data_IF_539438594706
#
_entry.id   IF_539438594706
#
_cell.length_a   1.000
_cell.length_b   1.000
_cell.length_c   1.000
_cell.angle_alpha   90.00
_cell.angle_beta   90.00
_cell.angle_gamma   90.00
#
_symmetry.space_group_name_H-M   'P 1'
#
loop_
_entity.id
_entity.type
_entity.pdbx_description
1 polymer ?
#
# COMPACT_ATOMS: atom_id res chain seq x y z
N UNK A 1 25.52 -5.23 8.60
CA UNK A 1 25.53 -3.98 9.13
C UNK A 1 24.63 -3.43 9.24
N UNK A 2 23.94 -2.87 10.43
CA UNK A 2 22.52 -2.60 10.88
C UNK A 2 22.84 -0.58 10.46
N UNK A 3 22.32 -0.41 9.43
CA UNK A 3 22.09 1.43 9.76
C UNK A 3 21.36 2.11 10.79
N UNK A 4 21.60 2.81 11.28
CA UNK A 4 20.65 3.74 12.44
C UNK A 4 19.80 4.27 12.12
N UNK A 5 18.38 4.28 12.31
CA UNK A 5 17.42 5.12 12.14
C UNK A 5 17.15 6.26 11.93
N UNK A 6 17.87 7.19 12.63
CA UNK A 6 18.39 8.22 12.86
C UNK A 6 18.89 8.73 11.38
N UNK A 7 20.02 8.23 11.05
CA UNK A 7 20.43 8.10 9.78
C UNK A 7 19.13 8.23 8.46
N UNK A 8 18.73 7.05 8.65
CA UNK A 8 17.20 6.48 7.45
C UNK A 8 16.59 7.94 7.68
N UNK A 9 16.21 8.20 8.67
CA UNK A 9 15.38 9.48 8.92
C UNK A 9 15.64 11.22 8.36
N UNK A 10 17.33 10.79 8.77
CA UNK A 10 17.48 11.95 8.35
C UNK A 10 17.70 12.14 6.48
N UNK A 11 17.89 10.94 6.19
CA UNK A 11 17.68 10.99 4.70
C UNK A 11 16.15 10.59 3.81
N UNK A 12 15.53 10.34 4.62
CA UNK A 12 13.65 10.37 4.48
C UNK A 12 13.26 11.94 4.82
N UNK A 13 14.01 12.96 5.05
CA UNK A 13 13.30 14.30 5.78
C UNK A 13 12.55 15.00 4.42
N UNK A 14 12.58 14.19 3.38
CA UNK A 14 12.02 15.30 2.08
C UNK A 14 10.58 14.19 1.73
N UNK A 15 10.28 13.01 1.99
CA UNK A 15 9.45 11.91 1.70
C UNK A 15 7.88 12.21 2.50
N UNK A 16 6.86 12.16 2.26
CA UNK A 16 5.77 12.28 2.69
C UNK A 16 4.94 10.90 2.69
N UNK A 17 4.69 10.32 3.16
CA UNK A 17 3.91 8.40 3.04
C UNK A 17 2.30 8.75 3.15
N UNK A 18 1.92 8.22 2.38
CA UNK A 18 0.59 7.81 2.51
C UNK A 18 0.23 6.31 2.84
N UNK A 19 -0.34 5.75 3.60
CA UNK A 19 -0.68 4.78 3.94
C UNK A 19 -1.73 4.14 4.58
N UNK A 20 -2.64 2.55 4.84
CA UNK A 20 -3.97 2.63 5.04
C UNK A 20 -4.86 1.68 4.49
N UNK A 21 -5.65 1.13 4.67
CA UNK A 21 -6.61 0.29 4.33
C UNK A 21 -6.93 0.33 2.54
N UNK A 22 -7.45 -0.89 2.12
CA UNK A 22 -7.64 -0.56 0.25
C UNK A 22 -8.98 0.24 0.45
N UNK A 23 -9.28 0.91 -0.97
CA UNK A 23 -9.95 1.89 -1.33
C UNK A 23 -10.58 3.17 -0.35
N UNK A 24 -9.71 3.58 0.14
CA UNK A 24 -9.56 4.53 1.14
C UNK A 24 -9.25 5.91 0.31
N UNK A 25 -8.47 5.63 -1.00
CA UNK A 25 -8.59 6.79 -2.22
C UNK A 25 -7.03 7.19 -1.90
N UNK A 26 -6.03 6.56 -1.09
CA UNK A 26 -4.33 6.77 -1.10
C UNK A 26 -3.69 7.63 -2.51
N UNK A 27 -3.69 6.73 -3.64
CA UNK A 27 -3.28 6.51 -5.09
C UNK A 27 -3.93 7.98 -5.33
N UNK A 28 -5.03 7.83 -5.88
CA UNK A 28 -5.83 9.56 -6.00
C UNK A 28 -4.92 10.51 -5.46
N UNK A 29 -5.12 10.78 -3.97
CA UNK A 29 -4.14 11.85 -3.53
C UNK A 29 -2.92 11.58 -3.54
N UNK A 30 -2.23 10.77 -3.14
CA UNK A 30 -0.74 10.72 -3.86
C UNK A 30 -0.76 11.53 -5.36
N UNK A 31 -1.57 11.05 -6.17
CA UNK A 31 -1.42 11.43 -7.43
C UNK A 31 -1.72 13.56 -7.97
N UNK A 32 -2.81 13.74 -6.81
CA UNK A 32 -2.74 15.06 -6.77
C UNK A 32 -2.05 15.92 -5.75
N UNK A 33 -1.77 15.58 -5.26
CA UNK A 33 -0.77 16.25 -4.37
C UNK A 33 0.37 16.10 -4.91
N UNK A 34 1.16 14.97 -5.97
CA UNK A 34 2.49 15.30 -6.64
C UNK A 34 1.94 16.64 -7.59
N UNK A 35 0.59 16.48 -8.62
CA UNK A 35 0.61 17.52 -9.36
C UNK A 35 0.25 19.13 -8.98
N UNK A 36 -0.94 18.53 -7.81
CA UNK A 36 -0.85 20.30 -7.37
C UNK A 36 0.73 21.10 -6.65
N UNK A 37 1.51 20.12 -6.23
CA UNK A 37 2.48 20.99 -5.13
C UNK A 37 3.78 20.48 -6.09
N UNK A 38 4.45 20.10 -7.05
CA UNK A 38 5.33 19.71 -7.96
C UNK A 38 6.13 19.24 -7.48
N UNK A 39 5.29 17.67 -6.55
CA UNK A 39 6.66 16.79 -5.90
C UNK A 39 6.84 15.01 -6.54
N UNK A 40 7.81 14.79 -6.71
CA UNK A 40 8.07 13.28 -7.06
C UNK A 40 6.74 12.53 -6.98
N UNK A 41 6.04 11.75 -7.64
CA UNK A 41 4.99 10.56 -7.31
C UNK A 41 5.73 9.33 -7.05
N UNK A 42 5.79 8.36 -6.13
CA UNK A 42 5.86 7.10 -6.14
C UNK A 42 4.66 6.26 -5.95
N UNK A 43 4.30 5.57 -6.72
CA UNK A 43 3.22 4.62 -6.67
C UNK A 43 3.75 3.02 -5.75
N UNK A 44 2.45 2.20 -5.63
CA UNK A 44 2.49 0.96 -4.72
C UNK A 44 3.83 0.19 -4.71
N UNK A 45 4.34 0.27 -6.14
CA UNK A 45 5.61 -0.70 -6.50
C UNK A 45 6.59 -0.06 -7.26
N UNK A 46 6.79 0.75 -6.35
CA UNK A 46 8.28 1.30 -7.21
C UNK A 46 9.54 1.10 -6.46
N UNK A 47 9.66 -0.03 -5.29
CA UNK A 47 10.58 -0.63 -5.39
C UNK A 47 11.07 -2.02 -6.41
N UNK A 48 10.24 -2.29 -7.29
CA UNK A 48 10.27 -2.92 -8.11
C UNK A 48 11.34 -3.05 -9.27
N UNK A 49 11.96 -1.70 -9.03
CA UNK A 49 13.03 -1.26 -9.95
C UNK A 49 14.26 -1.90 -9.52
N UNK A 50 14.80 -2.05 -7.91
CA UNK A 50 15.96 -3.06 -7.00
C UNK A 50 15.54 -3.90 -7.07
N UNK A 51 14.07 -4.33 -6.24
CA UNK A 51 13.61 -5.47 -5.85
C UNK A 51 13.68 -6.73 -7.19
N UNK A 52 13.16 -6.89 -8.42
CA UNK A 52 13.23 -7.44 -9.21
C UNK A 52 14.72 -8.17 -9.68
N UNK A 53 15.89 -7.21 -9.38
CA UNK A 53 17.33 -7.65 -9.77
C UNK A 53 17.99 -8.17 -9.00
N UNK A 54 17.74 -8.20 -7.14
CA UNK A 54 18.30 -8.66 -6.23
C UNK A 54 17.54 -9.74 -5.17
N UNK A 55 16.28 -9.92 -5.24
CA UNK A 55 15.41 -11.01 -4.62
C UNK A 55 15.21 -11.82 -5.08
N UNK A 56 15.83 -13.17 -3.62
CA UNK A 56 16.02 -14.46 -3.90
C UNK A 56 14.89 -15.00 -3.08
N UNK A 57 14.34 -16.11 -3.56
CA UNK A 57 13.31 -16.88 -2.52
C UNK A 57 13.71 -17.41 -1.00
N UNK A 58 14.82 -17.48 -0.93
CA UNK A 58 15.59 -18.16 0.14
C UNK A 58 15.20 -16.63 1.20
N UNK A 59 15.53 -15.74 0.91
CA UNK A 59 15.01 -14.43 1.71
C UNK A 59 13.61 -13.58 1.55
N UNK A 60 13.46 -13.29 0.42
CA UNK A 60 11.99 -12.59 -0.52
C UNK A 60 11.22 -13.62 -0.67
N UNK A 61 10.61 -14.91 0.16
CA UNK A 61 9.57 -15.43 -0.43
C UNK A 61 8.43 -14.79 -0.94
N UNK A 62 7.62 -14.34 -0.24
CA UNK A 62 6.35 -13.56 -1.24
C UNK A 62 6.91 -12.25 -2.01
N UNK A 63 8.07 -11.96 -2.17
CA UNK A 63 8.14 -11.17 -3.28
C UNK A 63 8.64 -11.96 -4.36
N UNK A 64 9.06 -13.08 -4.22
CA UNK A 64 9.13 -14.28 -5.28
C UNK A 64 8.10 -14.85 -5.54
N UNK A 65 7.14 -15.00 -5.09
CA UNK A 65 5.80 -15.47 -5.22
C UNK A 65 5.33 -16.36 -6.62
N UNK A 66 4.94 -15.02 -6.94
CA UNK A 66 5.03 -15.16 -8.49
C UNK A 66 5.72 -15.72 -9.48
N UNK A 67 7.05 -15.64 -9.42
CA UNK A 67 8.02 -16.38 -9.81
C UNK A 67 8.28 -17.74 -9.04
N UNK A 68 7.69 -18.09 -8.50
CA UNK A 68 7.95 -19.66 -7.71
C UNK A 68 6.86 -20.11 -7.43
N UNK A 69 5.31 -19.47 -7.88
CA UNK A 69 4.24 -20.71 -7.88
C UNK A 69 3.83 -21.65 -9.05
N UNK A 70 3.27 -22.64 -9.03
CA UNK A 70 3.16 -23.52 -9.75
C UNK A 70 1.87 -23.10 -10.99
N UNK A 71 1.07 -22.34 -10.80
CA UNK A 71 0.20 -21.27 -11.73
C UNK A 71 -0.90 -20.88 -11.03
N UNK A 72 -1.46 -19.76 -11.80
CA UNK A 72 -2.81 -18.74 -11.06
C UNK A 72 -3.65 -19.49 -10.36
N UNK A 73 -4.11 -20.91 -10.56
CA UNK A 73 -4.95 -21.62 -10.15
C UNK A 73 -4.23 -21.81 -8.09
N UNK A 74 -2.93 -21.74 -7.79
CA UNK A 74 -2.64 -21.54 -6.76
C UNK A 74 -2.60 -20.39 -6.21
N UNK A 75 -2.46 -19.38 -6.53
CA UNK A 75 -2.84 -18.31 -6.23
C UNK A 75 -4.30 -17.91 -5.70
N UNK A 76 -4.97 -18.15 -6.79
CA UNK A 76 -6.51 -17.71 -6.59
C UNK A 76 -7.53 -18.39 -5.82
N UNK A 77 -6.88 -19.70 -5.33
CA UNK A 77 -7.83 -20.50 -4.40
C UNK A 77 -6.72 -20.61 -2.84
N UNK A 78 -6.13 -20.08 -2.66
CA UNK A 78 -5.26 -19.71 -1.53
C UNK A 78 -6.43 -19.28 -0.63
N UNK A 79 -6.17 -19.94 0.57
CA UNK A 79 -6.90 -19.81 2.01
C UNK A 79 -6.78 -18.26 2.08
N UNK A 80 -8.02 -17.49 3.15
CA UNK A 80 -7.60 -16.42 3.84
C UNK A 80 -6.05 -16.00 4.35
N UNK A 81 -5.94 -17.31 5.13
CA UNK A 81 -4.74 -16.73 6.27
C UNK A 81 -3.59 -16.71 5.26
N UNK A 82 -3.37 -18.07 4.34
CA UNK A 82 -2.14 -18.15 3.10
C UNK A 82 -2.45 -16.55 2.86
N UNK A 83 -3.60 -15.74 2.01
CA UNK A 83 -3.04 -15.17 1.53
C UNK A 83 -2.33 -13.91 2.54
N UNK A 84 -3.62 -13.60 3.47
CA UNK A 84 -3.02 -12.67 4.73
C UNK A 84 -1.53 -12.77 4.66
N UNK A 85 -1.08 -14.02 5.29
CA UNK A 85 0.07 -14.26 5.33
C UNK A 85 1.48 -13.62 4.43
N UNK A 86 1.18 -13.99 3.17
CA UNK A 86 1.60 -13.26 2.00
C UNK A 86 1.37 -11.96 1.84
N UNK A 87 0.51 -11.66 1.77
CA UNK A 87 0.24 -9.66 1.70
C UNK A 87 0.87 -9.30 2.58
N UNK A 88 1.02 -9.89 4.13
CA UNK A 88 1.85 -8.64 5.16
C UNK A 88 2.97 -9.39 4.93
N UNK A 89 3.71 -10.13 4.77
CA UNK A 89 5.16 -10.75 4.48
C UNK A 89 5.81 -10.07 3.27
N UNK A 90 5.01 -10.00 2.16
CA UNK A 90 5.63 -9.20 1.09
C UNK A 90 5.67 -7.90 1.55
N UNK A 91 4.78 -7.04 2.49
CA UNK A 91 5.00 -5.90 2.70
C UNK A 91 6.56 -5.48 3.26
N UNK A 92 6.78 -6.55 4.68
CA UNK A 92 7.51 -6.74 5.01
C UNK A 92 9.13 -7.01 4.49
N UNK A 93 8.91 -7.74 3.69
CA UNK A 93 9.86 -7.74 2.49
C UNK A 93 10.56 -6.82 1.82
N UNK A 94 9.07 -5.69 1.27
CA UNK A 94 9.83 -4.82 0.52
C UNK A 94 9.87 -3.60 1.09
N UNK A 95 10.01 -3.68 2.64
CA UNK A 95 10.62 -2.39 3.49
C UNK A 95 11.63 -1.51 3.14
N UNK A 96 12.42 -3.16 3.12
CA UNK A 96 14.23 -2.58 3.33
C UNK A 96 14.64 -1.86 1.35
N UNK A 97 13.89 -2.42 0.55
CA UNK A 97 13.85 -1.66 -0.96
C UNK A 97 13.31 -0.31 -1.19
N UNK A 98 11.75 -0.50 -0.72
CA UNK A 98 11.23 0.97 -0.20
C UNK A 98 11.99 1.67 0.49
N UNK A 99 12.66 1.75 1.46
CA UNK A 99 13.57 2.50 1.91
C UNK A 99 14.57 2.85 1.55
N UNK A 100 15.45 2.17 0.62
CA UNK A 100 16.89 2.12 -0.21
C UNK A 100 16.09 3.41 -1.31
N UNK A 101 15.34 3.27 -2.11
CA UNK A 101 14.68 3.52 -3.00
C UNK A 101 14.09 4.96 -2.92
N UNK A 102 13.74 5.10 -1.88
CA UNK A 102 13.08 6.28 -1.08
C UNK A 102 14.57 7.33 -0.81
N UNK A 103 15.59 6.46 -0.25
CA UNK A 103 16.74 7.21 -0.15
C UNK A 103 16.79 7.82 -1.21
N UNK A 104 17.54 6.93 -2.16
CA UNK A 104 17.84 7.98 -3.82
C UNK A 104 16.92 8.53 -4.54
N UNK A 105 15.50 8.58 -4.32
CA UNK A 105 14.40 9.46 -5.15
C UNK A 105 15.02 10.88 -4.38
N UNK A 106 14.61 11.18 -3.05
CA UNK A 106 14.36 12.31 -2.29
C UNK A 106 15.51 12.92 -2.14
N UNK A 107 16.59 12.92 -2.31
CA UNK A 107 18.12 13.52 -2.49
C UNK A 107 17.92 14.98 -2.67
N UNK A 108 16.97 15.60 -3.71
CA UNK A 108 16.94 16.92 -3.96
C UNK A 108 15.58 17.22 -4.04
N UNK A 109 14.84 16.46 -4.03
CA UNK A 109 13.49 16.78 -4.33
C UNK A 109 12.47 16.31 -3.05
N UNK A 110 10.74 16.92 -2.82
CA UNK A 110 10.28 16.43 -2.14
C UNK A 110 9.55 14.91 -2.72
N UNK A 111 8.90 14.00 -2.26
CA UNK A 111 8.65 13.14 -2.32
C UNK A 111 7.48 12.59 -2.08
N UNK A 112 6.17 12.18 -2.61
CA UNK A 112 4.87 11.62 -1.54
C UNK A 112 4.70 10.07 -2.09
N UNK A 113 4.62 9.55 -1.61
CA UNK A 113 4.49 7.58 -1.93
C UNK A 113 3.24 7.30 -0.98
N UNK A 114 2.47 6.29 -2.08
CA UNK A 114 1.79 5.49 -1.62
C UNK A 114 2.45 4.01 -0.88
N UNK A 115 2.03 3.84 0.40
CA UNK A 115 2.96 3.27 0.76
C UNK A 115 2.66 1.83 1.54
N UNK A 116 3.20 0.97 1.54
CA UNK A 116 2.70 -0.97 2.22
C UNK A 116 4.28 -0.86 3.23
N UNK A 117 4.75 -0.07 3.70
CA UNK A 117 5.87 0.04 4.66
C UNK A 117 4.73 -0.32 6.19
N UNK A 118 5.40 -1.26 6.86
CA UNK A 118 4.83 -1.61 7.99
C UNK A 118 4.81 -0.29 9.10
N UNK A 119 3.73 -0.10 9.93
CA UNK A 119 3.39 0.89 10.95
C UNK A 119 4.81 0.77 11.71
N UNK A 120 5.42 -0.23 12.48
CA UNK A 120 6.53 -0.43 13.23
C UNK A 120 7.67 0.43 12.62
N UNK A 121 7.99 -0.22 11.40
CA UNK A 121 9.24 0.31 10.68
C UNK A 121 8.46 2.48 10.37
N UNK A 122 7.31 2.38 9.98
CA UNK A 122 7.31 3.90 10.01
C UNK A 122 7.63 4.58 10.98
N UNK A 123 7.43 4.35 12.27
CA UNK A 123 7.44 4.95 13.11
C UNK A 123 8.92 4.85 13.95
N UNK A 124 9.86 4.40 12.81
CA UNK A 124 11.39 4.15 13.15
C UNK A 124 11.90 5.27 12.36
N UNK A 125 11.45 5.19 10.91
CA UNK A 125 11.72 6.29 10.16
C UNK A 125 11.34 8.04 9.76
N UNK A 126 9.95 8.01 10.14
CA UNK A 126 8.95 9.09 9.41
C UNK A 126 9.14 9.23 11.38
N UNK A 127 8.73 11.05 10.62
CA UNK A 127 7.97 12.03 11.98
C UNK A 127 6.37 12.10 11.70
N UNK A 128 5.68 12.09 12.62
CA UNK A 128 4.69 12.50 12.43
C UNK A 128 4.14 13.43 11.01
N UNK A 129 4.72 14.01 10.98
CA UNK A 129 4.30 15.15 9.69
C UNK A 129 4.78 14.75 8.40
N UNK A 130 5.19 13.20 8.10
CA UNK A 130 5.55 13.05 7.12
C UNK A 130 4.74 11.58 6.67
N UNK A 131 3.48 11.50 7.85
CA UNK A 131 3.24 10.16 7.62
C UNK A 131 1.19 10.77 7.60
N UNK A 132 0.47 9.98 6.85
CA UNK A 132 -0.85 10.36 6.67
C UNK A 132 -1.66 9.31 6.74
N UNK A 133 -2.50 8.40 7.19
CA UNK A 133 -3.51 7.22 7.48
C UNK A 133 -4.66 7.54 6.91
N UNK A 134 -4.95 6.75 5.49
CA UNK A 134 -6.28 6.77 4.87
C UNK A 134 -7.12 5.75 5.30
N UNK A 135 -8.01 5.96 5.86
CA UNK A 135 -8.89 4.37 6.08
C UNK A 135 -10.45 4.64 5.43
N UNK A 136 -11.12 3.35 5.15
CA UNK A 136 -12.34 3.04 4.86
C UNK A 136 -12.90 1.96 5.33
N UNK A 137 -13.75 1.84 5.52
CA UNK A 137 -15.12 0.41 6.14
C UNK A 137 -14.83 -0.62 5.02
N UNK A 138 -14.21 -2.16 6.03
CA UNK A 138 -13.70 -3.11 4.77
C UNK A 138 -15.38 -3.55 4.16
N UNK A 139 -16.52 -3.15 4.17
CA UNK A 139 -17.26 -3.64 3.07
C UNK A 139 -16.98 -2.74 1.89
N UNK A 140 -16.32 -1.68 1.68
CA UNK A 140 -16.24 -0.78 0.73
C UNK A 140 -15.16 -1.25 -0.03
N UNK A 141 -14.17 -1.55 0.86
CA UNK A 141 -12.90 -2.62 0.02
C UNK A 141 -13.95 -4.13 -0.66
N UNK A 142 -14.18 -4.38 0.26
CA UNK A 142 -14.63 -6.29 -0.44
C UNK A 142 -15.69 -5.86 -1.55
N UNK A 143 -16.38 -5.08 -1.43
CA UNK A 143 -17.59 -4.80 -2.50
C UNK A 143 -17.02 -4.05 -3.58
N UNK A 144 -16.19 -3.33 -3.45
CA UNK A 144 -15.58 -2.62 -4.65
C UNK A 144 -14.24 -2.51 -4.96
N UNK A 145 -13.66 -3.98 -5.09
CA UNK A 145 -12.32 -4.48 -5.17
C UNK A 145 -12.85 -4.57 -6.51
N UNK A 146 -13.89 -5.41 -7.12
CA UNK A 146 -13.48 -5.43 -9.05
C UNK A 146 -14.19 -4.89 -9.54
N UNK A 147 -14.94 -3.62 -8.91
CA UNK A 147 -15.10 -2.63 -9.68
C UNK A 147 -14.51 -1.27 -10.35
N UNK A 148 -12.91 -1.60 -9.98
CA UNK A 148 -12.06 -0.98 -10.53
C UNK A 148 -11.78 -0.67 -12.02
N UNK A 149 -11.62 0.23 -12.68
CA UNK A 149 -10.87 0.23 -14.24
C UNK A 149 -9.77 -0.34 -13.91
N UNK A 150 -9.06 -1.37 -13.51
CA UNK A 150 -7.42 -2.17 -13.07
C UNK A 150 -7.03 -3.23 -13.70
N UNK A 151 -6.69 -3.40 -14.85
CA UNK A 151 -6.10 -4.17 -15.29
C UNK A 151 -5.68 -5.51 -14.64
N UNK A 152 -4.64 -5.56 -13.51
CA UNK A 152 -4.57 -6.40 -12.62
C UNK A 152 -5.56 -7.30 -12.05
N UNK A 153 -6.76 -6.60 -11.60
CA UNK A 153 -7.71 -6.51 -10.95
C UNK A 153 -8.41 -7.77 -12.12
N UNK A 154 -8.60 -7.30 -13.11
CA UNK A 154 -9.44 -7.71 -14.33
C UNK A 154 -8.93 -9.31 -14.84
N UNK A 155 -7.03 -9.17 -14.68
CA UNK A 155 -6.93 -10.43 -14.88
C UNK A 155 -6.93 -11.30 -14.19
N UNK A 156 -7.08 -11.38 -12.73
CA UNK A 156 -7.36 -12.37 -11.09
C UNK A 156 -8.75 -12.52 -11.27
N UNK A 157 -9.43 -12.02 -12.57
CA UNK A 157 -11.46 -12.24 -11.93
C UNK A 157 -11.06 -13.30 -13.40
N UNK A 158 -10.43 -12.88 -14.49
CA UNK A 158 -10.35 -13.65 -14.95
C UNK A 158 -9.70 -15.30 -14.84
N UNK A 159 -8.79 -14.85 -13.92
CA UNK A 159 -7.94 -16.51 -13.51
C UNK A 159 -9.11 -16.98 -12.59
N UNK A 160 -9.62 -16.43 -11.92
CA UNK A 160 -11.08 -16.85 -11.12
C UNK A 160 -12.18 -17.62 -12.06
N UNK A 161 -12.33 -16.99 -12.98
CA UNK A 161 -13.50 -17.72 -13.87
C UNK A 161 -12.62 -19.30 -14.48
N UNK A 162 -11.43 -19.04 -14.46
CA UNK A 162 -11.16 -20.26 -15.04
C UNK A 162 -10.52 -21.83 -13.89
N UNK A 163 -11.52 -21.19 -12.94
CA UNK A 163 -10.88 -22.33 -11.74
C UNK A 163 -12.30 -23.31 -11.86
N UNK A 164 -11.89 -24.70 -11.07
CA UNK A 164 -13.18 -26.12 -11.76
C UNK A 164 -14.25 -25.24 -10.90
N UNK A 165 -14.54 -24.92 -10.15
CA UNK A 165 -15.85 -24.05 -9.26
C UNK A 165 -15.09 -22.65 -9.52
N UNK A 166 -15.70 -21.74 -10.18
CA UNK A 166 -15.58 -20.02 -10.43
C UNK A 166 -16.46 -19.58 -8.91
N UNK A 167 -17.54 -20.15 -9.10
CA UNK A 167 -18.47 -19.20 -8.00
C UNK A 167 -17.67 -19.26 -6.53
N UNK A 168 -17.53 -20.53 -6.47
CA UNK A 168 -16.70 -20.96 -4.61
C UNK A 168 -14.88 -20.06 -4.97
N UNK A 169 -14.47 -20.22 -5.91
CA UNK A 169 -13.37 -19.34 -6.07
C UNK A 169 -13.26 -17.70 -5.71
N UNK A 170 -14.74 -17.62 -6.14
CA UNK A 170 -14.74 -16.19 -5.97
C UNK A 170 -15.28 -15.69 -4.79
N UNK A 171 -16.02 -16.29 -3.60
CA UNK A 171 -16.52 -16.18 -2.56
C UNK A 171 -15.26 -16.62 -1.36
N UNK A 172 -14.13 -17.23 -1.75
CA UNK A 172 -13.37 -17.19 -1.17
C UNK A 172 -11.99 -15.93 -1.13
N UNK A 173 -11.88 -15.69 -2.32
CA UNK A 173 -11.13 -14.45 -2.90
C UNK A 173 -11.99 -13.53 -2.36
N UNK A 174 -12.75 -13.30 -2.22
CA UNK A 174 -13.89 -12.05 -1.24
C UNK A 174 -13.47 -11.94 0.23
N UNK A 175 -13.34 -13.15 0.61
CA UNK A 175 -12.95 -13.41 1.92
C UNK A 175 -11.48 -13.29 2.65
N UNK A 176 -10.38 -13.53 1.48
CA UNK A 176 -9.33 -13.01 1.24
C UNK A 176 -8.90 -11.76 1.28
N UNK A 177 -9.78 -10.97 0.77
CA UNK A 177 -10.08 -9.42 0.53
C UNK A 177 -10.50 -9.14 2.05
N UNK A 178 -11.03 -9.58 2.43
CA UNK A 178 -12.05 -9.30 3.87
C UNK A 178 -11.22 -9.64 5.23
N UNK A 179 -10.19 -10.49 4.67
CA UNK A 179 -9.37 -10.58 6.76
C UNK A 179 -8.22 -9.35 6.19
N UNK A 180 -7.56 -9.62 4.80
CA UNK A 180 -6.33 -8.58 4.90
C UNK A 180 -7.18 -6.62 4.81
N UNK A 181 -8.50 -6.47 5.22
CA UNK A 181 -9.21 -5.47 5.39
C UNK A 181 -10.03 -5.42 6.75
N UNK A 182 -9.87 -6.38 7.55
CA UNK A 182 -10.17 -7.16 8.87
C UNK A 182 -10.46 -5.63 9.77
N UNK A 183 -11.61 -5.63 10.61
CA UNK A 183 -11.29 -4.11 11.70
C UNK A 183 -10.33 -4.74 12.92
N UNK A 184 -9.75 -5.96 12.64
CA UNK A 184 -8.53 -5.47 13.55
C UNK A 184 -7.14 -4.92 12.63
N UNK A 185 -7.09 -5.07 11.45
CA UNK A 185 -6.02 -4.07 10.64
C UNK A 185 -6.76 -2.90 10.83
N UNK A 186 -8.00 -2.79 11.00
CA UNK A 186 -8.58 -1.08 10.59
C UNK A 186 -7.98 -0.48 11.74
N UNK A 187 -8.18 -1.00 12.87
CA UNK A 187 -8.21 -0.69 14.65
C UNK A 187 -6.55 -0.51 14.34
N UNK A 188 -5.36 -1.14 14.14
CA UNK A 188 -4.23 -1.24 14.04
C UNK A 188 -3.65 0.26 13.16
N UNK A 189 -4.45 0.39 12.51
CA UNK A 189 -4.50 1.37 11.63
C UNK A 189 -4.47 3.05 12.14
N UNK A 190 -5.84 2.80 12.37
CA UNK A 190 -6.56 3.36 13.08
C UNK A 190 -6.13 4.21 14.73
N UNK A 191 -5.05 3.13 15.11
CA UNK A 191 -5.00 3.45 16.55
C UNK A 191 -3.03 3.81 16.51
N UNK A 192 -2.52 3.89 15.32
CA UNK A 192 -0.98 4.04 15.13
C UNK A 192 -0.78 5.06 15.49
N UNK A 193 -1.24 6.10 15.85
CA UNK A 193 -0.88 7.55 16.60
C UNK A 193 -0.30 8.55 15.41
N UNK A 194 -0.37 8.07 14.24
CA UNK A 194 -0.35 8.80 12.70
C UNK A 194 -1.54 9.64 12.37
N UNK A 195 -1.62 10.83 11.81
CA UNK A 195 -2.73 11.79 11.16
C UNK A 195 -3.55 10.72 10.33
N UNK A 196 -5.24 11.05 10.17
CA UNK A 196 -5.87 9.55 10.10
C UNK A 196 -7.04 10.47 9.91
N UNK A 197 -7.50 10.25 8.02
CA UNK A 197 -8.46 10.35 7.50
C UNK A 197 -9.58 9.38 7.52
N UNK A 198 -10.28 9.08 7.85
CA UNK A 198 -11.86 7.88 7.40
C UNK A 198 -12.71 8.44 5.95
N UNK A 199 -12.77 7.80 4.92
CA UNK A 199 -13.19 7.69 4.09
C UNK A 199 -14.83 6.98 4.24
N UNK A 200 -15.92 7.58 4.62
CA UNK A 200 -17.18 6.84 4.99
C UNK A 200 -17.71 6.62 4.14
N UNK A 201 -17.90 7.60 3.02
CA UNK A 201 -18.86 7.15 1.89
C UNK A 201 -18.23 7.14 0.30
N UNK A 202 -18.10 6.15 -0.30
CA UNK A 202 -17.39 5.65 -1.16
C UNK A 202 -18.35 6.81 -2.85
N UNK A 203 -19.65 7.27 -2.77
CA UNK A 203 -20.21 8.11 -3.67
C UNK A 203 -20.48 9.82 -3.43
N UNK A 204 -19.33 9.95 -2.10
CA UNK A 204 -19.10 11.65 -2.11
C UNK A 204 -18.20 11.91 -2.53
N UNK A 205 -18.16 12.95 -3.24
CA UNK A 205 -16.76 13.09 -3.92
C UNK A 205 -16.50 13.94 -2.40
N UNK A 206 -15.03 13.65 -1.78
CA UNK A 206 -14.47 14.14 -0.66
C UNK A 206 -12.93 15.19 -1.44
N UNK A 207 -12.47 14.71 -2.55
CA UNK A 207 -10.87 14.91 -2.85
C UNK A 207 -10.76 16.10 -2.99
N UNK A 208 -11.22 17.37 -3.14
CA UNK A 208 -11.01 18.55 -2.98
C UNK A 208 -10.54 18.73 -1.37
N UNK A 209 -11.20 18.55 -0.57
CA UNK A 209 -11.35 18.40 0.64
C UNK A 209 -10.22 17.67 1.67
N UNK A 210 -10.20 16.11 0.79
CA UNK A 210 -9.10 15.44 1.47
C UNK A 210 -7.84 16.10 0.92
N UNK A 211 -7.80 16.67 0.03
CA UNK A 211 -6.20 17.22 -0.50
C UNK A 211 -5.78 18.49 0.02
N UNK A 212 -6.67 19.13 0.57
CA UNK A 212 -6.67 20.63 1.53
C UNK A 212 -5.81 20.12 2.75
N UNK A 213 -6.68 19.31 3.76
CA UNK A 213 -6.47 18.57 4.65
C UNK A 213 -4.74 17.40 4.96
N UNK A 214 -4.81 17.13 3.94
CA UNK A 214 -3.10 16.26 3.69
C UNK A 214 -2.13 17.39 2.89
N UNK A 215 -2.38 17.84 2.54
CA UNK A 215 -1.45 18.97 2.21
C UNK A 215 -1.18 20.21 3.24
N UNK A 216 -2.12 20.45 4.18
CA UNK A 216 -1.86 21.09 5.50
C UNK A 216 -1.10 20.31 6.35
N UNK A 217 -1.51 19.33 6.54
CA UNK A 217 -0.85 18.03 7.42
C UNK A 217 0.76 17.68 7.41
N UNK A 218 1.16 17.89 5.82
CA UNK A 218 2.49 17.62 5.31
C UNK A 218 3.53 18.90 4.83
N UNK A 219 2.53 20.26 5.73
CA UNK A 219 2.81 21.62 5.72
C UNK A 219 3.59 21.62 4.02
N UNK A 220 2.51 21.35 3.40
CA UNK A 220 2.49 21.96 1.78
C UNK A 220 2.14 23.55 1.63
N UNK A 221 3.15 24.02 1.09
CA UNK A 221 2.57 25.51 0.64
C UNK A 221 2.50 25.48 -1.14
N UNK A 222 1.21 26.12 -1.59
CA UNK A 222 1.23 26.14 -3.06
C UNK A 222 2.33 27.15 -3.68
N UNK A 223 2.85 26.61 -4.86
CA UNK A 223 3.94 27.44 -5.51
C UNK A 223 3.27 28.56 -6.02
#
# INVERSE_FOLDING_TARGET
MKIDNNIIKHYLKNVMFITGTAYAGKSTMVAMLADTYGLVQCGENYHSRIADEVIIPERQPNLCYFKTMKDWQEFVNRTPEEYEKWILGGAQEAAEFEVAELIRISQNQKVIVDTNIPLDILHEIADYHQVAVMLSPQAMSVEKFFDRDDPDKAFIKEQIMKAKDPEKTMENYKACIAIVNSNEHYDEYANSGFFTIVRTDANIDTKAETLEILANHFNLNRM
#
